data_IF_279034719196
#
_entry.id   IF_279034719196
#
_cell.length_a   1.000
_cell.length_b   1.000
_cell.length_c   1.000
_cell.angle_alpha   90.00
_cell.angle_beta   90.00
_cell.angle_gamma   90.00
#
_symmetry.space_group_name_H-M   'P 1'
#
loop_
_entity.id
_entity.type
_entity.pdbx_description
1 polymer ?
#
# COMPACT_ATOMS: atom_id res chain seq x y z
N UNK A 1 5.83 7.60 6.11
CA UNK A 1 6.46 6.37 5.76
C UNK A 1 6.10 6.47 4.13
N UNK A 2 5.39 6.19 3.69
CA UNK A 2 5.26 6.32 2.27
C UNK A 2 5.38 7.46 1.69
N UNK A 3 5.11 8.76 2.09
CA UNK A 3 6.10 9.95 1.51
C UNK A 3 7.30 9.97 1.72
N UNK A 4 8.38 9.29 2.58
CA UNK A 4 9.85 9.02 2.77
C UNK A 4 10.16 8.20 1.63
N UNK A 5 9.43 7.53 1.21
CA UNK A 5 9.90 6.36 -0.13
C UNK A 5 9.11 7.15 -1.24
N UNK A 6 8.32 7.74 -1.23
CA UNK A 6 8.27 9.40 -2.44
C UNK A 6 9.12 10.05 -2.88
N UNK A 7 9.51 10.44 -1.38
CA UNK A 7 10.72 11.69 -1.61
C UNK A 7 12.00 11.23 -2.21
N UNK A 8 12.32 9.95 -1.55
CA UNK A 8 13.64 9.39 -2.28
C UNK A 8 13.74 8.55 -3.68
N UNK A 9 12.15 8.40 -4.10
CA UNK A 9 12.07 7.63 -5.65
C UNK A 9 11.22 8.44 -6.48
N UNK A 10 10.89 9.73 -6.10
CA UNK A 10 10.07 10.05 -7.04
C UNK A 10 11.22 11.23 -7.92
N UNK A 11 12.34 12.06 -7.66
CA UNK A 11 13.59 12.10 -8.38
C UNK A 11 13.68 11.32 -9.64
N UNK A 12 13.67 9.92 -9.40
CA UNK A 12 13.87 8.56 -10.45
C UNK A 12 12.53 8.11 -10.80
N UNK A 13 11.42 8.81 -10.85
CA UNK A 13 10.42 8.79 -11.67
C UNK A 13 9.25 8.02 -11.20
N UNK A 14 9.26 7.98 -9.62
CA UNK A 14 8.31 7.02 -9.07
C UNK A 14 7.48 8.13 -8.81
N UNK A 15 6.17 8.15 -8.90
CA UNK A 15 4.74 9.09 -8.19
C UNK A 15 4.33 8.04 -7.08
N UNK A 16 3.71 8.22 -5.82
CA UNK A 16 2.98 7.66 -4.52
C UNK A 16 1.57 8.28 -4.86
N UNK A 17 0.77 7.56 -5.36
CA UNK A 17 -1.12 8.32 -4.82
C UNK A 17 -1.36 6.82 -3.77
N UNK A 18 -1.80 7.66 -2.60
CA UNK A 18 -2.47 7.26 -1.79
C UNK A 18 -3.95 7.36 -1.70
N UNK A 19 -4.67 6.39 -1.40
CA UNK A 19 -6.35 6.49 -1.27
C UNK A 19 -6.75 6.05 -0.49
N UNK A 20 -7.88 6.85 0.33
CA UNK A 20 -8.52 6.63 1.67
C UNK A 20 -9.42 5.82 1.16
N UNK A 21 -10.22 4.61 1.44
CA UNK A 21 -11.50 3.43 0.93
C UNK A 21 -12.20 3.94 2.18
N UNK A 22 -12.29 5.54 2.34
CA UNK A 22 -13.49 5.42 3.40
C UNK A 22 -14.89 6.09 3.17
N UNK A 23 -15.50 5.03 3.35
CA UNK A 23 -17.21 5.59 3.38
C UNK A 23 -17.72 6.76 3.75
N UNK A 24 -17.26 7.25 5.06
CA UNK A 24 -17.41 8.36 5.48
C UNK A 24 -16.93 9.97 4.66
N UNK A 25 -15.96 9.58 3.59
CA UNK A 25 -15.74 10.54 2.85
C UNK A 25 -14.35 11.70 3.36
N UNK A 26 -14.90 12.32 2.79
CA UNK A 26 -13.92 13.69 3.70
C UNK A 26 -14.02 13.67 4.75
N UNK A 27 -14.94 13.87 5.60
CA UNK A 27 -15.11 13.81 7.13
C UNK A 27 -14.49 12.91 7.71
N UNK A 28 -14.46 11.95 7.31
CA UNK A 28 -13.53 10.70 7.61
C UNK A 28 -11.90 10.52 8.11
N UNK A 29 -11.47 10.77 6.47
CA UNK A 29 -10.20 11.25 5.90
C UNK A 29 -9.67 12.48 6.26
N UNK A 30 -10.18 13.20 5.76
CA UNK A 30 -9.52 14.47 6.02
C UNK A 30 -8.40 15.16 7.41
N UNK A 31 -8.86 14.53 8.37
CA UNK A 31 -7.99 14.95 9.45
C UNK A 31 -6.58 14.01 9.27
N UNK A 32 -6.64 13.10 9.15
CA UNK A 32 -5.88 11.72 8.65
C UNK A 32 -4.77 12.71 7.46
N UNK A 33 -5.25 12.89 6.68
CA UNK A 33 -4.62 13.64 5.50
C UNK A 33 -3.54 15.22 5.77
N UNK A 34 -4.46 15.60 6.38
CA UNK A 34 -4.03 16.95 6.69
C UNK A 34 -2.80 17.08 7.97
N UNK A 35 -3.11 15.90 8.61
CA UNK A 35 -2.09 15.63 9.73
C UNK A 35 -0.99 15.00 9.12
N UNK A 36 -0.85 14.02 8.05
CA UNK A 36 -0.06 13.34 7.43
C UNK A 36 1.40 14.57 6.77
N UNK A 37 0.40 15.96 6.26
CA UNK A 37 1.10 16.98 5.54
C UNK A 37 1.69 15.99 4.17
N UNK A 38 0.86 15.20 3.58
CA UNK A 38 1.60 14.47 2.59
C UNK A 38 2.01 15.66 1.15
N UNK A 39 3.27 14.83 0.90
CA UNK A 39 3.98 15.27 -0.36
C UNK A 39 3.54 14.46 -1.93
N UNK A 40 2.82 14.15 -1.62
CA UNK A 40 2.56 12.80 -3.06
C UNK A 40 1.07 13.36 -3.24
N UNK A 41 0.10 12.66 -4.06
CA UNK A 41 -0.98 13.15 -3.89
C UNK A 41 -2.23 11.71 -3.29
N UNK A 42 -2.97 12.59 -2.46
CA UNK A 42 -3.32 11.83 -1.44
C UNK A 42 -4.95 11.91 -1.63
N UNK A 43 -5.65 10.82 -2.44
CA UNK A 43 -7.14 10.85 -2.41
C UNK A 43 -8.09 10.23 -1.89
N UNK A 44 -9.44 10.10 -1.76
CA UNK A 44 -10.33 9.77 -1.01
C UNK A 44 -11.40 8.87 -2.02
N UNK A 45 -11.88 7.93 -1.69
CA UNK A 45 -12.95 6.96 -3.13
C UNK A 45 -13.82 6.64 -1.67
N UNK A 46 -14.82 7.64 -1.54
CA UNK A 46 -15.91 7.55 -0.77
C UNK A 46 -16.73 6.20 -1.04
N UNK A 47 -16.82 5.92 -2.70
CA UNK A 47 -17.80 5.05 -3.46
C UNK A 47 -17.18 3.57 -3.71
N UNK A 48 -16.12 3.47 -2.99
CA UNK A 48 -15.59 2.36 -3.25
C UNK A 48 -15.46 1.81 -4.79
N UNK A 49 -14.88 2.88 -6.18
CA UNK A 49 -14.75 2.54 -6.93
C UNK A 49 -13.50 2.13 -7.31
N UNK A 50 -11.87 2.32 -6.80
CA UNK A 50 -11.30 2.26 -6.88
C UNK A 50 -10.51 0.77 -6.43
N UNK A 51 -11.45 -0.01 -5.18
CA UNK A 51 -11.23 -1.24 -4.98
C UNK A 51 -12.16 -2.03 -5.72
N UNK A 52 -13.22 -1.66 -6.26
CA UNK A 52 -13.86 -2.70 -7.38
C UNK A 52 -13.05 -2.69 -8.52
N UNK A 53 -12.29 -1.31 -9.10
CA UNK A 53 -11.71 -1.74 -10.14
C UNK A 53 -10.08 -2.39 -10.31
N UNK A 54 -9.77 -2.29 -8.93
CA UNK A 54 -8.36 -2.79 -9.46
C UNK A 54 -8.14 -4.43 -8.73
N UNK A 55 -9.72 -4.54 -7.95
CA UNK A 55 -9.67 -5.88 -6.90
C UNK A 55 -9.40 -5.79 -5.73
N UNK A 56 -9.38 -4.58 -5.42
CA UNK A 56 -8.45 -4.40 -4.01
C UNK A 56 -9.72 -4.98 -3.19
N UNK A 57 -9.56 -6.13 -2.11
CA UNK A 57 -10.27 -6.62 -0.87
C UNK A 57 -9.91 -6.49 0.35
N UNK A 58 -9.13 -6.11 0.66
CA UNK A 58 -8.21 -5.39 1.89
C UNK A 58 -7.28 -4.47 2.05
N UNK A 59 -6.98 -4.00 2.93
CA UNK A 59 -6.20 -2.65 3.05
C UNK A 59 -5.52 -3.02 4.60
N UNK A 60 -3.72 -2.44 4.31
CA UNK A 60 -3.58 -1.95 3.05
C UNK A 60 -2.61 -2.64 2.24
N UNK A 61 -3.05 -2.18 1.00
CA UNK A 61 -2.96 -2.89 -0.29
C UNK A 61 -1.97 -1.81 -1.28
N UNK A 62 -1.38 -2.33 -2.34
CA UNK A 62 -0.95 -1.64 -3.51
C UNK A 62 -1.50 -2.14 -4.97
N UNK A 63 -1.14 -1.24 -5.85
CA UNK A 63 -1.26 -1.77 -7.14
C UNK A 63 -0.06 -0.95 -8.09
N UNK A 64 0.85 -1.60 -8.13
CA UNK A 64 1.52 -0.84 -9.35
C UNK A 64 1.56 -1.11 -10.96
N UNK A 65 1.70 0.47 -11.59
CA UNK A 65 1.28 0.90 -12.56
C UNK A 65 2.89 1.35 -13.40
N UNK A 66 3.36 1.00 -14.25
CA UNK A 66 4.22 1.67 -15.22
C UNK A 66 3.55 2.77 -16.18
N UNK A 67 4.64 3.67 -16.57
CA UNK A 67 4.29 4.64 -17.09
C UNK A 67 3.49 4.30 -18.81
N UNK A 68 3.38 2.89 -18.69
CA UNK A 68 2.08 3.09 -19.91
C UNK A 68 0.74 2.79 -19.46
N UNK A 69 0.49 2.95 -18.31
CA UNK A 69 -0.69 2.79 -17.96
C UNK A 69 -1.02 1.60 -17.40
N UNK A 70 -0.05 0.10 -17.61
CA UNK A 70 -0.28 -1.10 -16.98
C UNK A 70 -0.11 -1.54 -15.91
N UNK A 71 -1.08 -2.63 -15.37
CA UNK A 71 -0.99 -3.06 -13.83
C UNK A 71 0.02 -4.10 -14.33
N UNK A 72 1.04 -4.04 -13.66
CA UNK A 72 2.50 -4.71 -13.71
C UNK A 72 3.30 -5.42 -12.23
N UNK A 73 1.84 -5.06 -11.02
CA UNK A 73 1.55 -5.83 -10.17
C UNK A 73 0.35 -5.51 -9.77
N UNK A 74 -0.40 -6.64 -9.68
CA UNK A 74 -2.05 -6.61 -8.98
C UNK A 74 -1.68 -6.23 -7.64
N UNK A 75 -2.97 -6.07 -7.31
CA UNK A 75 -3.63 -5.70 -5.29
C UNK A 75 -3.05 -6.80 -4.56
N UNK A 76 -1.81 -6.19 -3.76
CA UNK A 76 -1.10 -6.73 -2.52
C UNK A 76 -0.90 -6.09 -1.78
N UNK A 77 -0.78 -7.09 -0.11
CA UNK A 77 -0.47 -6.28 1.18
C UNK A 77 0.67 -5.52 1.05
N UNK A 78 0.54 -4.30 1.30
CA UNK A 78 1.80 -3.39 1.23
C UNK A 78 1.70 -3.17 2.23
N UNK A 79 3.34 -3.29 2.74
CA UNK A 79 3.54 -2.62 4.36
C UNK A 79 4.94 -1.77 3.91
N UNK A 80 5.39 -0.81 3.95
CA UNK A 80 6.76 -0.31 3.75
C UNK A 80 7.33 -0.43 4.90
N UNK A 81 6.65 -0.48 6.22
CA UNK A 81 7.34 -0.36 7.59
C UNK A 81 6.55 -1.58 8.00
N UNK A 82 7.02 -1.84 9.05
CA UNK A 82 6.36 -2.90 10.57
C UNK A 82 5.24 -2.03 10.93
N UNK A 83 3.57 -2.92 10.86
CA UNK A 83 2.75 -2.25 11.16
C UNK A 83 2.72 -1.90 12.69
N UNK A 84 2.22 -1.10 12.90
CA UNK A 84 1.87 -0.86 14.60
C UNK A 84 1.19 -1.60 15.47
N UNK A 85 0.37 -2.03 14.92
CA UNK A 85 -1.35 -2.91 15.17
C UNK A 85 -0.24 -4.39 15.64
N UNK A 86 0.35 -4.71 14.98
CA UNK A 86 1.30 -6.02 15.31
C UNK A 86 2.01 -6.08 16.62
N UNK A 87 2.02 -5.29 17.55
CA UNK A 87 2.96 -4.68 18.55
C UNK A 87 2.04 -4.00 19.35
N UNK A 88 0.94 -3.94 19.24
CA UNK A 88 -0.42 -4.00 20.21
C UNK A 88 -0.17 -4.61 21.45
N UNK A 89 -0.36 -4.21 22.99
CA UNK A 89 -0.61 -4.79 23.60
C UNK A 89 -2.16 -5.32 23.94
N UNK A 90 -2.69 -6.46 24.06
CA UNK A 90 -4.19 -6.83 24.36
C UNK A 90 -4.52 -6.09 26.07
N UNK A 91 -5.56 -5.60 25.99
CA UNK A 91 -6.00 -4.41 26.88
C UNK A 91 -6.28 -5.87 28.32
N UNK A 92 -5.49 -5.82 29.38
CA UNK A 92 -6.39 -6.66 30.55
C UNK A 92 -7.71 -6.86 30.87
N UNK A 93 -8.94 -6.16 30.02
CA UNK A 93 -10.24 -6.00 30.33
C UNK A 93 -10.66 -6.50 29.02
N UNK A 94 -9.82 -6.63 27.59
CA UNK A 94 -10.47 -7.20 26.60
C UNK A 94 -11.35 -8.39 26.81
N UNK A 95 -12.81 -8.36 26.51
CA UNK A 95 -13.76 -9.28 25.94
C UNK A 95 -12.58 -10.49 25.51
N UNK A 96 -12.95 -11.58 25.52
CA UNK A 96 -12.84 -12.93 24.67
C UNK A 96 -12.66 -12.65 23.13
N UNK A 97 -13.67 -12.78 22.41
CA UNK A 97 -13.61 -11.95 21.06
C UNK A 97 -12.52 -11.18 21.00
N UNK A 98 -12.43 -10.22 21.43
CA UNK A 98 -11.49 -9.14 21.11
C UNK A 98 -10.30 -9.87 21.21
N UNK A 99 -9.85 -10.14 22.60
CA UNK A 99 -8.47 -10.81 22.72
C UNK A 99 -8.25 -12.13 21.86
N UNK A 100 -8.82 -12.33 21.43
CA UNK A 100 -8.67 -13.63 20.16
C UNK A 100 -8.28 -13.39 18.39
N UNK A 101 -9.05 -12.28 18.52
CA UNK A 101 -8.75 -11.05 16.81
C UNK A 101 -7.59 -10.61 17.32
N UNK A 102 -7.09 -9.67 18.20
CA UNK A 102 -5.70 -9.25 18.72
C UNK A 102 -4.69 -10.07 18.56
N UNK A 103 -5.09 -11.54 19.30
CA UNK A 103 -3.93 -12.54 19.01
C UNK A 103 -3.67 -13.14 17.85
N UNK A 104 -4.82 -13.17 17.18
CA UNK A 104 -4.82 -13.42 15.63
C UNK A 104 -4.07 -12.44 14.79
N UNK A 105 -4.24 -11.24 14.82
CA UNK A 105 -3.14 -10.43 14.37
C UNK A 105 -2.07 -10.15 14.06
N UNK A 106 -1.64 -10.14 15.54
CA UNK A 106 -0.17 -10.94 15.65
C UNK A 106 0.71 -11.89 14.84
N UNK A 107 -0.21 -12.63 14.39
CA UNK A 107 0.48 -13.93 13.58
C UNK A 107 0.42 -13.30 12.05
N UNK A 108 0.13 -12.63 11.30
CA UNK A 108 0.15 -11.67 10.04
C UNK A 108 1.95 -11.62 9.61
N UNK A 109 2.22 -12.31 8.97
CA UNK A 109 3.15 -11.84 8.42
C UNK A 109 3.40 -10.84 7.59
N UNK A 110 4.40 -9.91 7.77
CA UNK A 110 5.07 -8.85 6.91
C UNK A 110 6.25 -9.09 6.83
N UNK A 111 6.85 -8.51 5.63
CA UNK A 111 8.23 -8.54 4.62
C UNK A 111 8.39 -6.92 4.68
N UNK A 112 8.77 -5.81 5.52
CA UNK A 112 8.72 -4.08 5.21
C UNK A 112 9.92 -4.30 4.24
N UNK A 113 11.04 -4.92 4.50
CA UNK A 113 12.37 -4.38 4.18
C UNK A 113 12.13 -4.98 2.66
N UNK A 114 11.60 -6.42 1.99
CA UNK A 114 11.22 -7.10 1.36
C UNK A 114 10.43 -6.06 0.16
N UNK A 115 9.25 -5.71 0.67
CA UNK A 115 8.48 -4.65 -0.04
C UNK A 115 9.40 -3.58 -0.47
N UNK A 116 9.96 -3.12 0.78
CA UNK A 116 10.94 -1.66 -0.18
C UNK A 116 11.70 -2.17 -1.10
N UNK A 117 12.93 -2.91 -0.80
CA UNK A 117 13.59 -3.45 -1.48
C UNK A 117 13.08 -3.81 -3.17
N UNK A 118 12.04 -4.25 -3.45
CA UNK A 118 11.22 -4.79 -4.44
C UNK A 118 11.14 -3.59 -5.44
N UNK A 119 10.55 -2.11 -4.62
CA UNK A 119 9.91 -1.15 -5.20
C UNK A 119 10.89 -0.21 -5.20
N UNK A 120 12.48 -0.59 -4.83
CA UNK A 120 13.98 0.03 -5.03
C UNK A 120 14.06 -0.68 -6.57
N UNK A 121 13.79 -1.93 -6.38
CA UNK A 121 14.68 -2.52 -7.70
C UNK A 121 13.56 -2.10 -8.77
N UNK A 122 12.82 -2.33 -8.82
CA UNK A 122 11.80 -1.90 -9.94
C UNK A 122 12.20 -0.35 -10.55
N UNK A 123 11.97 0.67 -9.54
CA UNK A 123 13.09 1.63 -9.81
C UNK A 123 14.07 1.62 -10.72
N UNK A 124 14.75 1.21 -10.24
CA UNK A 124 16.10 0.89 -10.75
C UNK A 124 15.91 0.73 -12.37
N UNK A 125 15.70 -0.67 -12.60
CA UNK A 125 15.79 -1.62 -13.32
C UNK A 125 14.49 -1.06 -14.56
N UNK A 126 13.51 -0.47 -14.31
CA UNK A 126 12.81 -0.46 -15.25
C UNK A 126 13.49 0.86 -16.39
N UNK A 127 14.43 1.44 -16.00
CA UNK A 127 14.88 2.60 -16.48
C UNK A 127 16.06 1.56 -17.21
N UNK A 128 16.57 0.66 -16.78
CA UNK A 128 17.81 -0.30 -17.39
C UNK A 128 17.53 -0.92 -18.33
N UNK A 129 16.11 -1.44 -17.95
CA UNK A 129 16.31 -3.14 -19.36
C UNK A 129 14.75 -2.70 -19.76
N UNK A 130 13.87 -1.71 -19.58
CA UNK A 130 12.30 -1.40 -20.19
C UNK A 130 11.65 -2.29 -19.35
N UNK A 131 9.78 -1.66 -19.26
CA UNK A 131 9.31 -2.45 -18.23
C UNK A 131 8.79 -3.45 -18.72
N UNK A 132 9.17 -4.15 -20.69
CA UNK A 132 8.96 -5.46 -21.29
C UNK A 132 9.67 -6.37 -20.96
N UNK A 133 10.90 -6.36 -20.35
CA UNK A 133 12.28 -7.20 -19.67
C UNK A 133 12.36 -7.15 -17.97
N UNK A 134 11.29 -6.39 -17.74
CA UNK A 134 11.53 -6.79 -16.22
C UNK A 134 10.14 -7.36 -15.61
N UNK A 135 9.30 -7.25 -16.09
CA UNK A 135 8.11 -8.34 -15.72
C UNK A 135 8.29 -9.58 -16.88
N UNK A 136 7.81 -10.76 -16.36
CA UNK A 136 7.09 -11.92 -16.59
C UNK A 136 6.20 -11.52 -17.60
N UNK A 137 6.08 -11.96 -19.13
CA UNK A 137 5.08 -11.55 -19.86
C UNK A 137 4.12 -12.79 -19.09
N UNK A 138 2.66 -12.26 -19.24
CA UNK A 138 1.76 -12.92 -18.63
C UNK A 138 1.14 -14.12 -19.46
N UNK A 139 1.84 -15.61 -19.33
CA UNK A 139 1.17 -16.89 -20.26
C UNK A 139 -0.27 -16.53 -19.60
N UNK A 140 -1.17 -16.33 -20.77
CA UNK A 140 -2.68 -16.89 -20.90
C UNK A 140 -2.63 -18.41 -21.27
N UNK A 141 -2.82 -19.05 -20.72
CA UNK A 141 -3.30 -20.40 -21.09
C UNK A 141 -4.54 -20.44 -21.58
#
# INVERSE_FOLDING_TARGET
>A
MWQALRTELYPRGLEIVTVALDTGGADAARPWIEAARPEHPSLIDQSHVVDELFGITNVPSCVWIDEDGIIVRPPEPAFPKRPYFLDRTVPADASPALRARLELSKQIRVEPEKYVSALRDWVRDVQRIGPEHYYPALQLD
#
